data_IF_500563938374
#
_entry.id   IF_500563938374
#
_cell.length_a   1.000
_cell.length_b   1.000
_cell.length_c   1.000
_cell.angle_alpha   90.00
_cell.angle_beta   90.00
_cell.angle_gamma   90.00
#
_symmetry.space_group_name_H-M   'P 1'
#
loop_
_entity.id
_entity.type
_entity.pdbx_description
1 polymer ?
#
# COMPACT_ATOMS: atom_id res chain seq x y z
N UNK A 1 -2.51 -24.90 5.66
CA UNK A 1 -1.70 -24.43 7.00
C UNK A 1 -2.75 -23.33 7.64
N UNK A 2 -3.56 -23.21 6.90
CA UNK A 2 -4.85 -22.00 7.55
C UNK A 2 -6.13 -22.95 8.81
N UNK A 3 -6.43 -23.92 7.99
CA UNK A 3 -6.72 -25.12 8.99
C UNK A 3 -6.49 -25.13 10.65
N UNK A 4 -7.47 -25.02 11.18
CA UNK A 4 -7.52 -25.21 13.12
C UNK A 4 -6.96 -26.77 12.78
N UNK A 5 -7.10 -27.43 12.21
CA UNK A 5 -6.88 -28.89 12.39
C UNK A 5 -5.19 -29.24 11.74
N UNK A 6 -3.96 -29.81 12.55
CA UNK A 6 -2.33 -30.16 11.84
C UNK A 6 -2.28 -31.19 11.37
N UNK A 7 -2.72 -31.55 10.79
CA UNK A 7 -2.67 -32.86 9.78
C UNK A 7 -2.17 -32.37 8.29
N UNK A 8 -0.64 -32.16 7.90
CA UNK A 8 -0.31 -31.84 6.56
C UNK A 8 -0.61 -33.29 5.73
N UNK A 9 -1.74 -32.94 5.14
CA UNK A 9 -1.88 -33.82 3.58
C UNK A 9 -1.06 -34.13 2.65
N UNK A 10 -0.31 -34.93 2.57
CA UNK A 10 0.59 -34.97 0.64
C UNK A 10 0.05 -34.26 -0.16
N UNK A 11 0.80 -33.43 -0.61
CA UNK A 11 0.71 -32.24 -1.48
C UNK A 11 0.38 -33.05 -3.34
N UNK A 12 0.72 -34.36 -2.76
CA UNK A 12 0.34 -35.63 -4.05
C UNK A 12 -0.58 -35.74 -4.43
N UNK A 13 -1.37 -35.69 -5.97
CA UNK A 13 -2.97 -35.58 -6.24
C UNK A 13 -2.55 -37.51 -5.98
N UNK A 14 -3.42 -38.36 -5.22
CA UNK A 14 -3.70 -39.48 -5.64
C UNK A 14 -4.41 -39.75 -7.25
N UNK A 15 -3.28 -40.80 -7.87
CA UNK A 15 -3.57 -41.36 -8.86
C UNK A 15 -4.58 -42.48 -9.33
N UNK A 16 -4.47 -43.27 -8.00
CA UNK A 16 -5.03 -44.26 -7.95
C UNK A 16 -5.64 -44.91 -7.08
N UNK A 17 -7.17 -45.59 -6.96
CA UNK A 17 -7.83 -45.82 -5.72
C UNK A 17 -7.00 -46.81 -4.91
N UNK A 18 -7.39 -47.36 -3.84
CA UNK A 18 -7.17 -48.53 -2.98
C UNK A 18 -7.34 -49.78 -3.74
N UNK A 19 -8.52 -50.03 -4.46
CA UNK A 19 -8.29 -50.79 -5.37
C UNK A 19 -7.74 -51.13 -6.77
N UNK A 20 -7.08 -49.72 -6.93
CA UNK A 20 -5.95 -50.04 -8.30
C UNK A 20 -6.19 -49.07 -9.37
N UNK A 21 -7.90 -48.53 -9.66
CA UNK A 21 -8.13 -48.28 -10.47
C UNK A 21 -7.62 -46.66 -10.47
N UNK A 22 -7.32 -46.44 -11.72
CA UNK A 22 -6.73 -44.97 -12.54
C UNK A 22 -7.92 -44.08 -11.92
N UNK A 23 -7.32 -43.13 -10.97
CA UNK A 23 -8.29 -41.91 -10.67
C UNK A 23 -7.95 -40.57 -11.73
N UNK A 24 -9.41 -39.72 -12.37
CA UNK A 24 -8.99 -38.45 -13.46
C UNK A 24 -9.27 -37.61 -11.78
N UNK A 25 -8.52 -36.29 -11.95
CA UNK A 25 -8.92 -35.07 -11.38
C UNK A 25 -10.01 -33.88 -12.03
N UNK A 26 -10.52 -34.24 -11.57
CA UNK A 26 -12.08 -33.13 -12.33
C UNK A 26 -11.74 -31.49 -11.43
N UNK A 27 -10.49 -30.82 -12.68
CA UNK A 27 -10.60 -29.71 -11.74
C UNK A 27 -11.68 -28.39 -11.93
N UNK A 28 -12.79 -28.72 -12.59
CA UNK A 28 -13.81 -28.21 -11.94
C UNK A 28 -14.67 -28.10 -10.97
N UNK A 29 -14.54 -29.48 -10.64
CA UNK A 29 -15.26 -29.75 -8.96
C UNK A 29 -14.37 -29.46 -7.98
N UNK A 30 -12.77 -29.06 -7.87
CA UNK A 30 -11.85 -28.62 -7.09
C UNK A 30 -12.46 -27.11 -6.51
N UNK A 31 -12.05 -27.30 -5.25
CA UNK A 31 -12.46 -25.75 -4.05
C UNK A 31 -11.05 -25.24 -4.24
N UNK A 32 -11.01 -24.01 -4.77
CA UNK A 32 -9.69 -23.10 -4.66
C UNK A 32 -10.15 -22.05 -3.70
N UNK A 33 -8.92 -21.96 -3.09
CA UNK A 33 -8.90 -20.48 -2.20
C UNK A 33 -7.58 -19.76 -2.24
N UNK A 34 -7.66 -18.40 -2.67
CA UNK A 34 -6.50 -17.73 -2.51
C UNK A 34 -5.98 -16.95 -1.25
N UNK A 35 -4.78 -17.26 -1.55
CA UNK A 35 -3.58 -17.01 -0.14
C UNK A 35 -2.52 -15.88 -0.51
N UNK A 36 -2.61 -15.05 0.54
CA UNK A 36 -1.37 -14.12 0.21
C UNK A 36 -0.48 -14.16 1.67
N UNK A 37 0.83 -13.37 1.43
CA UNK A 37 1.18 -13.42 2.56
C UNK A 37 2.31 -11.59 2.69
N UNK A 38 1.76 -10.89 3.75
CA UNK A 38 2.24 -9.87 3.43
C UNK A 38 3.15 -9.74 5.22
N UNK A 39 4.38 -8.76 4.95
CA UNK A 39 5.45 -8.54 5.87
C UNK A 39 4.40 -6.92 6.68
N UNK A 40 3.97 -7.03 8.03
CA UNK A 40 4.13 -6.15 8.15
C UNK A 40 4.98 -5.49 9.53
N UNK A 41 4.85 -4.21 8.92
CA UNK A 41 6.18 -3.02 9.71
C UNK A 41 5.97 -2.08 10.66
N UNK A 42 6.59 -2.14 11.98
CA UNK A 42 5.89 -0.99 12.87
C UNK A 42 6.27 0.55 12.63
N UNK A 43 5.20 1.37 12.84
CA UNK A 43 5.07 2.90 12.58
C UNK A 43 6.33 3.36 13.12
N UNK A 44 7.36 4.47 12.09
CA UNK A 44 8.65 4.67 12.43
C UNK A 44 8.44 5.85 13.33
N UNK A 45 7.32 6.75 13.59
CA UNK A 45 6.83 7.36 14.53
C UNK A 45 6.43 7.06 15.84
N UNK A 46 6.24 5.39 15.89
CA UNK A 46 6.33 5.14 17.20
C UNK A 46 7.30 4.55 17.91
N UNK A 47 8.41 3.74 16.99
CA UNK A 47 8.97 3.19 17.24
C UNK A 47 10.26 3.98 17.76
N UNK A 48 11.36 3.21 19.24
CA UNK A 48 11.94 4.57 19.87
C UNK A 48 13.35 4.57 19.35
N UNK A 49 13.92 5.66 19.28
CA UNK A 49 15.07 5.67 18.48
C UNK A 49 16.47 4.55 18.98
N UNK A 50 16.85 3.94 18.03
CA UNK A 50 18.60 3.51 18.05
C UNK A 50 17.94 1.66 17.74
N UNK A 51 16.30 1.41 17.79
CA UNK A 51 16.25 0.12 17.43
C UNK A 51 16.04 -0.25 15.33
N UNK A 52 16.47 -1.24 15.31
CA UNK A 52 15.89 -1.55 13.79
C UNK A 52 14.30 -1.80 13.88
N UNK A 53 12.81 -1.58 13.34
CA UNK A 53 11.87 -1.82 13.37
C UNK A 53 11.37 -2.78 12.91
N UNK A 54 10.56 -3.69 13.98
CA UNK A 54 10.57 -5.15 13.63
C UNK A 54 9.27 -5.05 12.67
N UNK A 55 9.73 -6.46 11.88
CA UNK A 55 8.46 -6.57 11.18
C UNK A 55 8.06 -8.53 11.56
N UNK A 56 6.30 -8.44 11.35
CA UNK A 56 5.75 -9.77 11.70
C UNK A 56 4.74 -9.97 10.08
N UNK A 57 4.84 -11.51 9.83
CA UNK A 57 4.34 -11.86 8.88
C UNK A 57 2.53 -11.98 9.11
N UNK A 58 2.21 -11.46 8.02
CA UNK A 58 0.74 -12.39 7.81
C UNK A 58 0.02 -12.82 6.82
N UNK A 59 -0.68 -13.88 7.01
CA UNK A 59 -1.11 -14.51 6.17
C UNK A 59 -2.52 -13.59 5.83
N UNK A 60 -3.07 -13.24 4.56
CA UNK A 60 -4.81 -13.04 4.24
C UNK A 60 -5.16 -14.16 3.13
N UNK A 61 -6.30 -14.67 3.66
CA UNK A 61 -6.89 -15.44 2.69
C UNK A 61 -8.36 -14.98 2.34
N UNK A 62 -8.85 -15.71 1.41
CA UNK A 62 -9.73 -15.44 0.07
C UNK A 62 -10.33 -13.85 0.00
N UNK A 63 -11.31 -12.98 0.84
CA UNK A 63 -11.72 -12.00 0.55
C UNK A 63 -10.73 -11.19 1.01
N UNK A 64 -9.63 -11.47 2.07
CA UNK A 64 -9.07 -10.05 2.45
C UNK A 64 -7.52 -10.45 1.64
N UNK A 65 -7.47 -10.96 0.57
CA UNK A 65 -6.19 -10.50 -0.63
C UNK A 65 -6.37 -9.29 -1.35
N UNK A 66 -5.31 -8.99 -1.98
CA UNK A 66 -5.28 -7.65 -2.37
C UNK A 66 -6.04 -6.39 -1.28
N UNK A 67 -6.42 -6.09 -0.43
CA UNK A 67 -6.53 -4.94 0.04
C UNK A 67 -6.02 -4.04 0.68
N UNK A 68 -4.38 -4.17 0.47
CA UNK A 68 -3.47 -3.32 1.09
C UNK A 68 -2.91 -3.35 -0.11
N UNK A 69 -2.15 -2.17 -0.02
CA UNK A 69 -0.95 -2.32 -0.96
C UNK A 69 0.10 -1.58 -0.19
N UNK A 70 1.58 -1.51 -0.37
CA UNK A 70 2.66 -1.69 -0.05
C UNK A 70 2.87 0.06 0.32
N UNK A 71 3.07 0.13 1.60
CA UNK A 71 3.16 1.55 1.69
C UNK A 71 1.86 1.98 2.77
N UNK A 72 0.58 1.29 2.97
CA UNK A 72 -0.79 1.91 3.05
C UNK A 72 -0.43 1.60 4.83
N UNK A 73 -0.55 2.73 5.96
CA UNK A 73 -1.15 2.24 7.09
C UNK A 73 -2.24 1.37 7.55
N UNK A 74 -2.21 0.41 7.74
CA UNK A 74 -2.88 -0.50 7.93
C UNK A 74 -3.26 -1.23 9.66
N UNK A 75 -4.11 -1.46 10.07
CA UNK A 75 -4.47 -2.50 11.75
C UNK A 75 -5.17 -3.20 10.78
N UNK A 76 -4.20 -4.58 11.16
CA UNK A 76 -4.66 -6.00 10.88
C UNK A 76 -5.49 -6.63 12.63
N UNK A 77 -6.15 -7.65 12.17
CA UNK A 77 -7.22 -8.22 13.50
C UNK A 77 -6.58 -9.42 13.47
N UNK A 78 -5.99 -10.45 14.13
CA UNK A 78 -5.85 -11.66 13.54
C UNK A 78 -5.58 -12.75 14.79
N UNK A 79 -5.28 -14.29 14.12
CA UNK A 79 -4.86 -15.08 15.45
C UNK A 79 -3.58 -15.17 15.29
N UNK A 80 -2.83 -15.05 16.23
CA UNK A 80 -1.25 -14.76 16.39
C UNK A 80 -0.84 -16.97 16.57
N UNK A 81 -0.22 -17.08 15.82
CA UNK A 81 0.30 -18.79 15.53
C UNK A 81 2.07 -19.03 15.15
N UNK A 82 2.50 -19.96 15.75
CA UNK A 82 3.83 -20.36 15.71
C UNK A 82 3.66 -21.63 14.87
N UNK A 83 4.87 -21.75 13.71
CA UNK A 83 4.69 -22.74 12.81
C UNK A 83 5.89 -23.27 12.80
N UNK A 84 6.11 -24.51 13.51
CA UNK A 84 7.04 -25.07 13.93
C UNK A 84 7.80 -25.65 12.57
N UNK A 85 9.03 -25.56 11.85
CA UNK A 85 10.14 -25.91 11.19
C UNK A 85 10.79 -27.34 11.60
N UNK A 86 9.95 -28.05 10.86
CA UNK A 86 10.68 -29.69 10.34
C UNK A 86 11.47 -29.71 9.56
N UNK A 87 12.69 -29.82 9.48
CA UNK A 87 12.91 -30.58 7.80
C UNK A 87 13.47 -31.74 8.90
N UNK A 88 12.85 -33.11 8.01
CA UNK A 88 12.90 -34.30 8.43
C UNK A 88 12.61 -35.02 9.81
N UNK A 89 13.69 -35.52 10.42
CA UNK A 89 13.31 -35.70 11.60
C UNK A 89 13.58 -34.95 13.06
N UNK A 90 14.51 -33.80 12.52
CA UNK A 90 14.87 -32.92 13.26
C UNK A 90 14.06 -31.50 13.18
N UNK A 91 13.48 -31.21 14.48
CA UNK A 91 12.49 -30.40 15.03
C UNK A 91 13.56 -29.06 15.58
N UNK A 92 13.78 -28.06 14.31
CA UNK A 92 14.98 -26.69 14.82
C UNK A 92 13.88 -26.12 16.14
N UNK A 93 14.92 -25.46 16.95
CA UNK A 93 14.28 -24.88 18.32
C UNK A 93 13.64 -23.83 17.76
N UNK A 94 14.08 -23.31 16.71
CA UNK A 94 13.08 -21.80 15.98
C UNK A 94 11.47 -22.06 15.31
N UNK A 95 10.86 -21.40 16.28
CA UNK A 95 9.71 -21.28 15.54
C UNK A 95 9.34 -19.89 15.02
N UNK A 96 9.03 -20.26 13.32
CA UNK A 96 8.38 -19.30 12.70
C UNK A 96 7.07 -18.73 13.42
N UNK A 97 6.78 -17.22 13.50
CA UNK A 97 5.71 -16.91 13.84
C UNK A 97 4.90 -16.22 12.84
N UNK A 98 3.64 -16.16 12.82
CA UNK A 98 2.51 -15.67 11.93
C UNK A 98 1.21 -15.54 12.26
N UNK A 99 0.68 -14.54 11.66
CA UNK A 99 -0.50 -14.03 12.48
C UNK A 99 -1.35 -14.22 11.22
N UNK A 100 -2.51 -15.38 11.40
CA UNK A 100 -3.45 -15.20 10.42
C UNK A 100 -4.91 -14.54 10.76
N UNK A 101 -5.14 -13.64 9.24
CA UNK A 101 -5.42 -12.17 9.57
C UNK A 101 -6.95 -12.48 9.58
N UNK A 102 -7.98 -12.29 10.06
CA UNK A 102 -9.50 -11.98 10.39
C UNK A 102 -10.29 -10.99 9.52
N UNK A 103 -9.39 -9.72 9.73
CA UNK A 103 -9.59 -8.36 8.92
C UNK A 103 -8.70 -7.13 9.39
N UNK A 104 -8.42 -6.74 7.71
CA UNK A 104 -7.46 -5.71 7.58
C UNK A 104 -8.39 -4.30 7.45
N UNK A 105 -7.69 -3.35 8.16
CA UNK A 105 -8.54 -2.02 8.33
C UNK A 105 -7.28 -0.90 7.76
N UNK A 106 -7.87 -0.06 6.76
CA UNK A 106 -7.05 0.78 5.91
C UNK A 106 -6.72 2.19 6.91
N UNK A 107 -6.32 2.59 7.86
CA UNK A 107 -6.00 3.73 8.47
C UNK A 107 -5.43 4.95 7.73
N UNK A 108 -4.83 4.29 6.19
CA UNK A 108 -4.72 5.57 5.42
C UNK A 108 -6.02 5.73 4.19
N UNK A 109 -7.08 5.22 4.32
CA UNK A 109 -8.21 5.36 3.38
C UNK A 109 -8.46 7.21 4.10
N UNK A 110 -8.16 7.72 3.26
CA UNK A 110 -9.29 8.91 3.37
C UNK A 110 -9.80 9.15 3.70
N UNK A 111 -10.69 9.12 4.78
CA UNK A 111 -11.53 9.17 5.23
C UNK A 111 -12.70 9.62 4.24
N UNK A 112 -13.60 8.98 3.83
CA UNK A 112 -14.32 9.19 2.56
C UNK A 112 -14.78 10.06 3.13
N UNK A 113 -15.22 11.55 3.36
CA UNK A 113 -15.20 12.68 4.49
C UNK A 113 -16.75 12.37 4.26
N UNK A 114 -17.03 12.18 5.13
CA UNK A 114 -18.58 12.14 5.26
C UNK A 114 -18.85 13.70 4.99
N UNK A 115 -19.20 14.05 3.86
CA UNK A 115 -20.13 15.40 3.85
C UNK A 115 -21.11 15.42 3.80
N UNK A 116 -21.53 16.06 4.61
CA UNK A 116 -22.95 16.26 5.04
C UNK A 116 -23.02 17.17 4.05
N UNK A 117 -24.53 17.66 3.70
CA UNK A 117 -25.04 18.69 2.73
C UNK A 117 -24.89 20.37 3.28
N UNK A 118 -24.52 20.18 4.72
CA UNK A 118 -24.89 21.76 5.05
C UNK A 118 -23.02 21.90 5.24
N UNK A 119 -22.24 21.35 5.07
CA UNK A 119 -20.49 21.60 4.38
C UNK A 119 -20.73 21.80 3.22
N UNK A 120 -21.15 21.43 2.26
CA UNK A 120 -21.22 21.89 0.69
C UNK A 120 -21.69 22.92 0.60
N UNK A 121 -22.93 23.47 2.05
CA UNK A 121 -23.85 24.72 2.14
C UNK A 121 -22.49 25.59 2.39
N UNK A 122 -22.22 25.46 3.93
CA UNK A 122 -20.99 26.75 3.95
C UNK A 122 -19.78 26.43 3.08
N UNK A 123 -19.38 25.79 2.34
CA UNK A 123 -18.53 25.54 0.97
C UNK A 123 -19.11 26.50 0.29
N UNK A 124 -20.26 26.60 -0.28
CA UNK A 124 -21.09 27.28 -1.18
C UNK A 124 -20.94 28.74 -0.96
N UNK A 125 -21.36 29.31 0.55
CA UNK A 125 -21.52 30.14 1.11
C UNK A 125 -20.15 31.04 1.02
N UNK A 126 -19.05 30.60 1.58
CA UNK A 126 -18.26 30.93 1.92
C UNK A 126 -17.80 31.49 0.27
N UNK A 127 -17.69 30.17 -0.65
CA UNK A 127 -17.20 30.93 -2.30
C UNK A 127 -17.96 32.26 -2.78
N UNK A 128 -19.27 32.26 -2.23
CA UNK A 128 -19.94 33.45 -2.83
C UNK A 128 -19.54 34.96 -2.12
N UNK A 129 -18.95 35.06 -0.95
CA UNK A 129 -18.49 35.59 -0.36
C UNK A 129 -17.35 37.11 -1.27
N UNK A 130 -17.84 38.18 -1.71
CA UNK A 130 -17.58 39.08 -1.93
C UNK A 130 -16.50 40.21 -1.03
N UNK A 131 -16.20 39.77 -0.18
CA UNK A 131 -15.48 40.57 0.73
C UNK A 131 -14.41 40.35 0.90
N UNK A 132 -14.07 38.91 0.52
CA UNK A 132 -12.63 38.46 0.60
C UNK A 132 -12.11 37.72 -0.55
N UNK A 133 -10.84 37.92 -0.76
CA UNK A 133 -10.18 37.24 -1.66
C UNK A 133 -9.65 35.70 -0.89
N UNK A 134 -11.09 34.71 -1.57
CA UNK A 134 -10.45 33.40 -1.12
C UNK A 134 -9.21 33.07 -1.29
N UNK A 135 -8.45 32.89 -2.22
CA UNK A 135 -7.30 32.03 -2.63
C UNK A 135 -6.27 33.43 -1.97
N UNK A 136 -6.60 34.34 -1.35
CA UNK A 136 -5.17 34.99 -1.15
C UNK A 136 -5.77 34.70 0.86
N UNK A 137 -6.91 34.23 1.20
CA UNK A 137 -6.80 33.56 2.54
C UNK A 137 -6.98 32.48 2.72
N UNK A 138 -6.94 31.48 1.87
CA UNK A 138 -6.50 29.98 1.29
C UNK A 138 -4.33 30.30 1.81
N UNK A 139 -4.31 30.80 1.09
CA UNK A 139 -2.78 30.87 1.17
C UNK A 139 -2.32 31.06 2.29
N UNK A 140 -2.66 31.85 2.74
CA UNK A 140 -1.93 32.63 3.94
C UNK A 140 -2.88 31.36 5.22
N UNK A 141 -3.46 31.00 5.15
CA UNK A 141 -4.00 29.66 6.02
C UNK A 141 -3.52 28.77 5.87
N UNK A 142 -2.51 28.44 4.69
CA UNK A 142 -1.74 26.85 4.32
C UNK A 142 -0.36 26.95 5.49
N UNK A 143 0.21 28.08 5.57
CA UNK A 143 1.13 27.78 6.80
C UNK A 143 1.14 29.19 7.71
N UNK A 144 0.75 29.83 8.89
CA UNK A 144 0.23 30.73 9.33
C UNK A 144 1.74 30.91 9.98
N UNK A 145 2.63 30.27 10.74
CA UNK A 145 3.83 30.23 11.51
C UNK A 145 4.84 30.62 10.59
N UNK A 146 4.51 30.78 9.06
CA UNK A 146 5.83 31.49 8.73
C UNK A 146 5.35 32.90 7.80
N UNK A 147 6.35 33.71 8.36
CA UNK A 147 5.51 34.92 8.05
C UNK A 147 6.42 35.33 6.49
N UNK A 148 5.22 36.00 6.15
CA UNK A 148 5.50 36.40 4.14
C UNK A 148 5.58 35.29 3.23
N UNK A 149 6.26 35.50 2.24
CA UNK A 149 6.41 34.34 1.17
C UNK A 149 5.06 34.33 0.54
N UNK A 150 4.27 35.37 0.27
CA UNK A 150 3.02 35.12 0.01
C UNK A 150 2.84 34.71 -1.13
N UNK A 151 3.42 34.63 -2.59
CA UNK A 151 3.57 34.42 -3.83
C UNK A 151 4.21 32.62 -3.65
N UNK A 152 5.07 32.20 -3.00
CA UNK A 152 5.15 31.03 -2.77
C UNK A 152 4.14 30.15 -1.87
N UNK A 153 3.41 30.60 -0.92
CA UNK A 153 2.38 30.01 -0.58
C UNK A 153 0.98 29.83 -1.28
N UNK A 154 1.04 30.98 -2.28
CA UNK A 154 -0.03 30.92 -3.66
C UNK A 154 0.29 29.87 -4.59
N UNK A 155 2.02 30.05 -4.56
CA UNK A 155 2.14 28.59 -5.71
C UNK A 155 2.20 27.42 -5.26
N UNK A 156 2.56 26.94 -3.65
CA UNK A 156 1.71 25.39 -2.96
C UNK A 156 0.43 25.10 -3.32
N UNK A 157 -0.33 26.50 -3.01
CA UNK A 157 -1.91 25.77 -3.06
C UNK A 157 -2.09 25.41 -4.36
N UNK A 158 -1.68 26.35 -5.11
CA UNK A 158 -2.13 25.98 -6.55
C UNK A 158 -1.47 24.65 -7.08
N UNK A 159 -0.01 24.12 -6.38
CA UNK A 159 0.18 22.93 -6.00
C UNK A 159 -0.39 21.64 -5.80
N UNK A 160 -0.63 21.62 -4.74
CA UNK A 160 -1.77 21.01 -4.05
C UNK A 160 -2.84 20.94 -4.62
N UNK A 161 -3.77 21.78 -5.50
CA UNK A 161 -4.78 21.46 -5.96
C UNK A 161 -4.73 21.10 -7.05
N UNK A 162 -3.52 20.80 -7.79
CA UNK A 162 -3.10 20.06 -9.06
C UNK A 162 -3.92 20.78 -10.45
N UNK A 163 -3.70 20.90 -11.69
CA UNK A 163 -4.68 21.37 -12.70
C UNK A 163 -5.24 19.95 -13.44
N UNK A 164 -6.15 20.44 -14.57
CA UNK A 164 -6.57 19.66 -15.44
C UNK A 164 -5.64 18.59 -16.58
N UNK A 165 -5.48 17.53 -16.51
CA UNK A 165 -5.08 17.06 -17.43
C UNK A 165 -6.26 17.32 -19.02
N UNK A 166 -5.36 17.47 -20.01
CA UNK A 166 -6.30 17.65 -21.39
C UNK A 166 -5.86 16.71 -22.15
N UNK A 167 -6.71 15.58 -22.73
CA UNK A 167 -6.68 14.63 -23.63
C UNK A 167 -7.37 15.55 -25.23
N UNK A 168 -6.53 15.04 -25.73
CA UNK A 168 -6.39 16.18 -27.46
C UNK A 168 -7.70 15.07 -28.25
N UNK A 169 -8.27 15.45 -28.85
CA UNK A 169 -8.93 14.32 -29.76
C UNK A 169 -7.92 13.59 -30.98
N UNK A 170 -6.35 13.87 -30.71
CA UNK A 170 -5.98 13.13 -31.52
C UNK A 170 -5.19 11.57 -30.63
N UNK A 171 -5.57 11.62 -29.56
CA UNK A 171 -5.65 10.55 -28.39
C UNK A 171 -4.27 11.20 -27.16
N UNK A 172 -3.24 12.61 -27.95
CA UNK A 172 -2.18 13.40 -27.01
C UNK A 172 -3.03 13.69 -25.86
N UNK A 173 -1.93 13.15 -24.68
CA UNK A 173 -2.18 13.77 -23.31
C UNK A 173 -1.25 14.55 -22.66
N UNK A 174 -2.03 16.00 -22.55
CA UNK A 174 -1.55 16.86 -21.78
C UNK A 174 -0.95 17.14 -20.46
N UNK A 175 -0.11 17.03 -19.83
CA UNK A 175 0.18 16.78 -18.12
C UNK A 175 -0.37 18.09 -17.41
N UNK A 176 -1.57 18.27 -16.60
CA UNK A 176 -1.95 19.00 -15.78
C UNK A 176 -1.35 19.58 -14.40
N UNK A 177 0.09 18.37 -14.21
CA UNK A 177 0.74 18.51 -12.82
C UNK A 177 1.57 19.97 -12.55
N UNK A 178 1.61 20.86 -11.87
CA UNK A 178 2.56 21.89 -11.20
C UNK A 178 3.45 21.53 -10.22
N UNK A 179 4.63 21.16 -11.21
CA UNK A 179 6.22 21.01 -10.36
C UNK A 179 6.60 22.43 -10.02
N UNK A 180 7.01 22.88 -8.65
CA UNK A 180 7.43 23.93 -8.02
C UNK A 180 8.82 23.15 -7.30
N UNK A 181 9.89 24.44 -8.13
CA UNK A 181 11.59 24.34 -7.04
C UNK A 181 11.48 25.35 -6.67
N UNK A 182 11.94 25.60 -5.21
CA UNK A 182 12.11 26.41 -4.39
C UNK A 182 14.12 26.79 -4.26
N UNK A 183 14.80 27.52 -4.34
CA UNK A 183 15.99 27.71 -4.37
C UNK A 183 16.25 29.13 -3.94
N UNK A 184 17.34 28.78 -2.98
CA UNK A 184 17.51 30.00 -2.23
C UNK A 184 18.72 30.06 -0.65
N UNK A 185 18.70 31.35 -0.56
CA UNK A 185 19.92 31.30 0.67
C UNK A 185 19.22 30.22 1.93
N UNK A 186 20.65 29.68 2.84
CA UNK A 186 20.13 29.25 4.02
C UNK A 186 18.88 29.65 5.30
N UNK A 187 18.32 29.38 6.24
CA UNK A 187 17.44 29.84 7.05
C UNK A 187 16.51 30.67 6.64
N UNK A 188 15.61 30.40 5.16
CA UNK A 188 14.44 31.15 4.73
C UNK A 188 13.38 30.47 4.40
N UNK A 189 13.29 29.41 5.84
CA UNK A 189 11.93 28.33 6.07
C UNK A 189 11.58 27.54 5.12
N UNK A 190 12.51 27.42 4.09
CA UNK A 190 11.81 26.50 2.59
C UNK A 190 11.72 25.02 2.80
N UNK A 191 12.44 24.02 3.69
CA UNK A 191 12.09 23.11 4.08
C UNK A 191 11.12 23.14 5.11
N UNK A 192 10.96 23.85 5.92
CA UNK A 192 9.37 23.95 6.69
C UNK A 192 8.53 24.35 6.04
N UNK A 193 8.53 25.27 4.89
CA UNK A 193 7.27 24.89 3.53
C UNK A 193 6.91 23.67 2.98
N UNK A 194 7.91 23.00 2.50
CA UNK A 194 7.55 21.62 2.11
C UNK A 194 7.17 20.44 3.39
N UNK A 195 7.80 21.33 4.45
CA UNK A 195 7.25 19.77 5.63
C UNK A 195 5.50 19.99 6.03
N UNK A 196 5.10 21.49 5.88
CA UNK A 196 3.81 21.95 5.87
C UNK A 196 2.62 20.98 4.75
N UNK A 197 3.78 21.22 3.52
CA UNK A 197 2.96 20.63 2.45
C UNK A 197 2.83 18.94 2.95
N UNK A 198 3.55 18.16 3.29
CA UNK A 198 3.86 16.92 3.58
C UNK A 198 2.49 16.28 4.41
N UNK A 199 1.94 17.07 5.78
CA UNK A 199 1.49 17.21 6.40
C UNK A 199 -0.01 17.42 6.28
N UNK A 200 -0.17 18.08 5.16
CA UNK A 200 -1.27 18.65 4.69
C UNK A 200 -2.18 17.88 3.87
N UNK A 201 -1.09 17.53 2.35
CA UNK A 201 -1.66 16.70 1.50
C UNK A 201 -1.27 15.33 1.90
N UNK A 202 -2.53 14.16 1.35
CA UNK A 202 -2.78 12.96 2.11
C UNK A 202 -1.98 11.94 1.46
N UNK A 203 -1.33 11.83 0.28
CA UNK A 203 -0.51 11.11 -0.61
C UNK A 203 1.25 11.72 -0.25
N UNK A 204 1.29 12.69 0.58
CA UNK A 204 2.75 13.74 -0.12
C UNK A 204 3.96 12.12 0.42
N UNK A 205 5.09 12.20 -0.05
CA UNK A 205 5.92 11.22 0.65
C UNK A 205 7.45 12.03 0.01
N UNK A 206 7.89 12.77 1.21
CA UNK A 206 9.27 13.44 1.22
C UNK A 206 10.60 12.29 0.65
N UNK A 207 11.90 12.68 -0.38
CA UNK A 207 12.82 12.00 -0.22
C UNK A 207 13.68 13.03 -0.19
N UNK A 208 15.18 12.30 0.33
CA UNK A 208 16.25 13.13 0.35
C UNK A 208 17.27 12.75 -0.37
N UNK A 209 17.97 14.13 -1.16
CA UNK A 209 19.04 14.23 -2.14
C UNK A 209 19.96 12.72 -2.24
N UNK A 210 20.48 12.92 -1.36
CA UNK A 210 21.74 11.78 -0.52
C UNK A 210 20.94 9.99 -0.17
N UNK A 211 19.88 9.74 -0.43
CA UNK A 211 19.44 8.48 -0.21
C UNK A 211 17.90 8.18 -1.60
N UNK A 212 18.11 9.00 -2.92
CA UNK A 212 17.58 9.25 -4.08
C UNK A 212 18.19 8.57 -5.21
N UNK A 213 18.33 7.39 -5.35
CA UNK A 213 19.01 6.45 -6.55
C UNK A 213 17.92 7.00 -7.54
N UNK A 214 18.13 6.94 -9.17
CA UNK A 214 17.35 7.27 -10.12
C UNK A 214 16.53 5.81 -10.50
N UNK A 215 16.86 4.28 -9.94
CA UNK A 215 16.62 3.31 -9.89
C UNK A 215 15.37 2.98 -9.23
N UNK A 216 15.76 4.28 -7.76
CA UNK A 216 14.76 4.04 -6.32
C UNK A 216 13.57 5.10 -6.58
N UNK A 217 13.70 5.75 -7.79
CA UNK A 217 12.74 6.29 -8.37
C UNK A 217 12.04 6.35 -9.61
N UNK A 218 12.47 5.03 -9.84
CA UNK A 218 11.60 4.48 -11.49
C UNK A 218 10.87 3.38 -11.27
N UNK A 219 11.56 2.37 -11.71
CA UNK A 219 11.55 0.94 -10.80
C UNK A 219 12.66 0.37 -11.04
N UNK A 220 12.68 -0.57 -10.01
CA UNK A 220 13.64 -1.61 -9.51
C UNK A 220 13.25 -3.28 -9.95
N UNK A 221 14.46 -4.10 -10.37
CA UNK A 221 13.85 -5.44 -10.71
C UNK A 221 13.97 -5.78 -10.05
N UNK A 222 13.12 -6.96 -8.78
CA UNK A 222 13.86 -7.85 -7.87
C UNK A 222 13.29 -8.95 -8.05
N UNK A 223 14.60 -10.40 -7.82
CA UNK A 223 14.29 -11.90 -7.37
C UNK A 223 13.63 -12.23 -6.53
N UNK A 224 12.31 -12.63 -6.73
CA UNK A 224 12.07 -13.73 -5.37
C UNK A 224 12.48 -14.31 -5.32
N UNK A 225 13.07 -14.73 -3.86
CA UNK A 225 14.24 -16.11 -3.18
C UNK A 225 12.89 -17.16 -3.57
N UNK A 226 11.80 -17.59 -2.72
CA UNK A 226 10.94 -18.02 -2.91
C UNK A 226 10.41 -18.78 -4.27
N UNK A 227 9.95 -18.21 -5.15
CA UNK A 227 9.62 -18.51 -6.49
C UNK A 227 10.72 -18.60 -7.70
N UNK A 228 11.72 -17.70 -7.66
CA UNK A 228 12.93 -17.51 -8.43
C UNK A 228 12.02 -16.70 -9.56
N UNK A 229 10.76 -16.18 -9.39
CA UNK A 229 10.42 -14.81 -10.98
C UNK A 229 11.11 -13.64 -10.44
N UNK A 230 11.09 -13.20 -11.45
CA UNK A 230 12.07 -11.59 -12.02
C UNK A 230 10.50 -11.00 -11.03
N UNK A 231 10.47 -9.91 -10.53
CA UNK A 231 9.13 -9.07 -10.25
C UNK A 231 9.90 -7.87 -10.60
N UNK A 232 9.18 -6.85 -10.61
CA UNK A 232 9.33 -5.23 -11.12
C UNK A 232 8.75 -4.41 -9.71
N UNK A 233 9.59 -4.03 -8.92
CA UNK A 233 8.93 -3.46 -7.78
C UNK A 233 9.18 -1.72 -8.28
N UNK A 234 7.67 -1.23 -8.00
CA UNK A 234 7.39 -0.11 -8.18
C UNK A 234 7.83 0.49 -7.32
N UNK A 235 8.51 1.99 -7.39
CA UNK A 235 9.38 2.52 -6.67
C UNK A 235 8.46 4.06 -5.79
N UNK A 236 8.93 4.79 -5.23
CA UNK A 236 8.13 6.10 -4.52
C UNK A 236 7.22 6.74 -5.28
N UNK A 237 7.34 7.07 -6.69
CA UNK A 237 6.81 7.82 -7.31
C UNK A 237 5.89 7.01 -7.94
N UNK A 238 6.16 5.55 -8.70
CA UNK A 238 4.80 5.24 -9.49
C UNK A 238 4.30 4.35 -8.40
N UNK A 239 3.49 4.33 -6.95
CA UNK A 239 2.62 3.75 -6.26
C UNK A 239 1.14 4.39 -6.66
N UNK A 240 1.25 5.10 -8.23
CA UNK A 240 0.09 5.30 -8.19
C UNK A 240 -1.02 4.84 -9.67
N UNK A 241 0.06 4.05 -10.23
CA UNK A 241 -0.94 3.45 -11.54
C UNK A 241 -1.57 1.84 -10.86
N UNK A 242 -2.89 2.24 -11.05
CA UNK A 242 -3.34 1.27 -10.31
C UNK A 242 -3.62 0.44 -11.60
N UNK A 243 -3.04 0.46 -12.80
CA UNK A 243 -3.25 -0.65 -14.01
C UNK A 243 -1.29 -0.55 -14.14
N UNK A 244 -1.19 -2.48 -14.15
CA UNK A 244 -0.43 -3.15 -15.02
C UNK A 244 0.80 -3.60 -13.64
N UNK A 245 0.48 -3.27 -12.65
CA UNK A 245 1.58 -4.95 -12.24
C UNK A 245 0.64 -6.29 -11.90
N UNK A 246 0.30 -6.51 -12.60
CA UNK A 246 -0.15 -8.31 -12.32
C UNK A 246 0.51 -8.64 -11.23
N UNK A 247 0.73 -8.83 -10.01
CA UNK A 247 0.77 -9.26 -8.72
C UNK A 247 -0.42 -10.71 -9.01
N UNK A 248 0.45 -11.44 -9.52
CA UNK A 248 -0.19 -12.87 -9.82
C UNK A 248 -0.31 -13.31 -8.39
N UNK A 249 -1.30 -13.21 -7.69
CA UNK A 249 -1.23 -14.02 -6.45
C UNK A 249 -0.59 -15.07 -6.51
N UNK A 250 0.44 -15.35 -5.59
CA UNK A 250 1.14 -16.69 -5.39
C UNK A 250 -0.36 -17.38 -4.45
N UNK A 251 -1.06 -17.79 -5.75
CA UNK A 251 -1.64 -19.03 -5.21
C UNK A 251 -1.34 -20.27 -4.51
N UNK A 252 -0.81 -20.08 -3.36
CA UNK A 252 -0.76 -21.68 -2.72
C UNK A 252 -2.05 -22.47 -2.74
N UNK A 253 -2.72 -23.23 -3.65
CA UNK A 253 -3.53 -23.50 -4.34
C UNK A 253 -3.22 -25.26 -2.53
N UNK A 254 -4.16 -25.25 -1.91
CA UNK A 254 -4.17 -25.95 -0.33
C UNK A 254 -5.39 -26.74 -1.07
N UNK A 255 -4.53 -28.06 -1.52
CA UNK A 255 -5.79 -28.76 -2.17
C UNK A 255 -6.20 -30.08 -1.41
N UNK A 256 -7.74 -29.47 -1.32
CA UNK A 256 -8.78 -30.57 -0.41
C UNK A 256 -9.22 -31.92 -1.05
N UNK A 257 -8.93 -32.65 -1.63
CA UNK A 257 -9.32 -33.86 -1.79
C UNK A 257 -10.98 -33.96 -1.45
N UNK A 258 -11.83 -33.83 -2.33
CA UNK A 258 -13.17 -34.60 -1.86
C UNK A 258 -13.28 -35.19 -2.87
N UNK A 259 -13.16 -36.88 -2.23
CA UNK A 259 -13.61 -37.89 -3.24
C UNK A 259 -15.10 -38.19 -2.64
N UNK A 260 -15.38 -37.84 -3.58
CA UNK A 260 -17.12 -38.03 -4.63
C UNK A 260 -16.79 -39.81 -4.29
N UNK A 261 -17.52 -40.53 -3.80
CA UNK A 261 -17.74 -42.09 -3.54
C UNK A 261 -18.74 -42.40 -4.87
#
# INVERSE_FOLDING_TARGET
>A
MTSYDPFPSSAIYPTKDDDGNLLETEYGLCAYKDHQTVSIQEMPEKSPAGQLPRSVDIVLDNDLVDKCKPGDRVQVVGIYRCLPNKQGAFTSGTFRTILLANNVILMNKEVSPQISTDDVHKCKKFSKQKNVDVFEMLAKSLAPSIHGHEYIKKALLCMLLGGVEKVLPNGTRLRGDINILLIGDPSVAKSQLLLYVLHSAPRAITTTGRGSSGVGLTAAVATDQETRDRRVIASLPTMECPETIYQQPTTTLTLQPLCQH
#
